data_IF_283750080515
#
_entry.id   IF_283750080515
#
_cell.length_a   1.000
_cell.length_b   1.000
_cell.length_c   1.000
_cell.angle_alpha   90.00
_cell.angle_beta   90.00
_cell.angle_gamma   90.00
#
_symmetry.space_group_name_H-M   'P 1'
#
loop_
_entity.id
_entity.type
_entity.pdbx_description
1 polymer ?
#
# COMPACT_ATOMS: atom_id res chain seq x y z
N UNK A 1 -15.12 7.77 9.64
CA UNK A 1 -15.57 6.65 8.65
C UNK A 1 -14.33 6.70 7.64
N UNK A 2 -14.28 4.81 8.05
CA UNK A 2 -13.17 3.72 7.10
C UNK A 2 -13.45 3.73 5.30
N UNK A 3 -12.79 4.55 4.62
CA UNK A 3 -12.68 4.25 3.38
C UNK A 3 -12.02 3.32 2.53
N UNK A 4 -12.52 2.54 1.52
CA UNK A 4 -11.69 1.81 0.91
C UNK A 4 -10.53 2.09 -0.31
N UNK A 5 -9.43 1.70 -0.58
CA UNK A 5 -8.94 2.84 -2.23
C UNK A 5 -9.56 1.87 -2.87
N UNK A 6 -10.08 2.64 -3.99
CA UNK A 6 -10.81 1.76 -5.39
C UNK A 6 -10.25 2.35 -6.42
N UNK A 7 -9.16 3.02 -6.55
CA UNK A 7 -8.56 3.65 -7.80
C UNK A 7 -8.16 2.32 -8.21
N UNK A 8 -8.25 2.55 -9.89
CA UNK A 8 -7.88 1.27 -10.62
C UNK A 8 -6.12 0.61 -10.45
N UNK A 9 -6.14 -0.67 -10.72
CA UNK A 9 -4.43 -1.11 -10.79
C UNK A 9 -3.99 -0.77 -11.94
N UNK A 10 -2.69 -0.15 -11.88
CA UNK A 10 -1.21 0.09 -12.91
C UNK A 10 -0.57 -0.86 -12.79
N UNK A 11 0.38 -1.30 -13.91
CA UNK A 11 1.30 -2.25 -13.60
C UNK A 11 2.05 -2.13 -12.96
N UNK A 12 2.74 -2.85 -12.33
CA UNK A 12 4.41 -2.67 -11.33
C UNK A 12 5.39 -2.55 -12.55
N UNK A 13 5.71 -1.73 -13.33
CA UNK A 13 7.05 -1.73 -14.22
C UNK A 13 7.84 -0.22 -14.10
N UNK A 14 8.86 -0.46 -14.42
CA UNK A 14 9.85 0.91 -14.22
C UNK A 14 9.34 2.23 -15.20
N UNK A 15 8.96 1.62 -16.36
CA UNK A 15 7.94 3.15 -16.79
C UNK A 15 6.53 3.61 -16.08
N UNK A 16 6.07 2.52 -15.51
CA UNK A 16 4.65 3.63 -14.99
C UNK A 16 5.03 4.32 -13.28
N UNK A 17 5.92 3.63 -12.88
CA UNK A 17 6.53 4.49 -11.50
C UNK A 17 7.24 5.23 -11.61
N UNK A 18 7.89 5.71 -12.99
CA UNK A 18 8.85 6.53 -13.29
C UNK A 18 8.18 8.02 -13.12
N UNK A 19 6.26 7.69 -13.29
CA UNK A 19 5.63 8.85 -13.53
C UNK A 19 4.66 9.39 -12.15
N UNK A 20 4.85 8.63 -10.98
CA UNK A 20 4.84 8.84 -9.87
C UNK A 20 5.40 10.36 -9.02
N UNK A 21 4.72 10.71 -8.75
CA UNK A 21 5.31 11.95 -7.69
C UNK A 21 6.42 11.48 -6.65
N UNK A 22 7.01 12.26 -6.14
CA UNK A 22 7.62 12.23 -5.30
C UNK A 22 7.43 12.54 -3.55
N UNK A 23 6.19 12.59 -3.46
CA UNK A 23 5.42 13.10 -2.66
C UNK A 23 4.76 11.38 -1.41
N UNK A 24 4.34 12.20 -0.49
CA UNK A 24 3.85 11.30 0.65
C UNK A 24 2.97 11.05 0.54
N UNK A 25 2.23 9.60 0.94
CA UNK A 25 1.17 8.92 0.71
C UNK A 25 1.03 7.28 1.34
N UNK A 26 0.09 6.58 1.12
CA UNK A 26 -0.36 5.36 0.98
C UNK A 26 -0.01 4.57 -0.70
N UNK A 27 0.36 3.23 -0.56
CA UNK A 27 0.21 2.20 -1.66
C UNK A 27 -0.49 1.05 -1.25
N UNK A 28 -0.70 0.41 -2.19
CA UNK A 28 -1.30 -0.95 -2.20
C UNK A 28 -0.66 -1.84 -3.21
N UNK A 29 -0.15 -2.98 -3.20
CA UNK A 29 0.29 -3.68 -4.74
C UNK A 29 -0.53 -5.02 -4.57
N UNK A 30 -0.98 -5.74 -5.69
CA UNK A 30 -1.53 -6.72 -5.61
C UNK A 30 -1.24 -7.81 -7.06
N UNK A 31 -1.10 -8.64 -6.56
CA UNK A 31 -0.82 -10.26 -7.52
C UNK A 31 -2.05 -9.58 -8.90
N UNK A 32 -1.99 -10.83 -9.75
CA UNK A 32 -2.58 -10.54 -11.19
C UNK A 32 -3.83 -10.77 -10.91
N UNK A 33 -4.22 -11.77 -10.33
CA UNK A 33 -5.85 -11.74 -9.90
C UNK A 33 -6.18 -10.20 -9.42
N UNK A 34 -5.59 -9.54 -8.76
CA UNK A 34 -6.33 -8.33 -8.25
C UNK A 34 -6.07 -8.26 -6.52
N UNK A 35 -5.65 -9.25 -6.13
CA UNK A 35 -5.62 -9.51 -4.39
C UNK A 35 -4.78 -8.62 -3.66
N UNK A 36 -4.82 -8.06 -3.04
CA UNK A 36 -4.25 -7.04 -1.86
C UNK A 36 -2.90 -7.70 -1.90
N UNK A 37 -1.84 -8.25 -1.72
CA UNK A 37 -1.25 -8.79 -1.20
C UNK A 37 0.25 -7.95 -0.16
N UNK A 38 0.40 -6.53 0.00
CA UNK A 38 0.81 -5.65 0.58
C UNK A 38 0.61 -4.23 0.58
N UNK A 39 0.46 -3.58 1.75
CA UNK A 39 -0.03 -2.08 2.27
C UNK A 39 1.19 -1.63 2.84
N UNK A 40 1.35 -0.41 1.72
CA UNK A 40 2.82 0.06 2.27
C UNK A 40 2.41 1.94 2.60
N UNK A 41 3.39 2.62 2.59
CA UNK A 41 3.50 3.77 3.11
C UNK A 41 4.86 4.67 2.37
N UNK A 42 4.95 5.70 1.84
CA UNK A 42 5.94 6.82 1.99
C UNK A 42 6.09 7.97 3.16
N UNK A 43 6.50 7.93 3.96
CA UNK A 43 6.77 8.54 4.73
C UNK A 43 7.63 9.99 4.74
N UNK A 44 8.02 10.53 6.17
CA UNK A 44 9.34 11.41 5.93
C UNK A 44 10.66 11.06 5.74
N UNK A 45 11.05 9.53 5.60
CA UNK A 45 12.05 8.93 5.86
C UNK A 45 12.10 8.47 4.84
N UNK A 46 11.19 8.49 3.77
CA UNK A 46 11.36 7.71 2.59
C UNK A 46 11.91 8.37 1.45
N UNK A 47 12.66 7.84 0.52
CA UNK A 47 13.67 8.89 -0.54
C UNK A 47 12.61 9.25 -1.60
N UNK A 48 12.91 9.98 -1.52
CA UNK A 48 11.89 10.11 -3.21
C UNK A 48 10.41 9.69 -3.06
N UNK A 49 9.78 9.86 -1.76
CA UNK A 49 8.13 9.67 -1.78
C UNK A 49 7.77 8.31 -1.81
N UNK A 50 6.68 8.56 -2.14
CA UNK A 50 6.25 7.17 -2.88
C UNK A 50 6.76 6.61 -4.38
N UNK A 51 7.29 7.29 -5.09
CA UNK A 51 7.77 6.92 -6.23
C UNK A 51 9.04 6.08 -6.06
N UNK A 52 9.67 6.22 -4.73
CA UNK A 52 11.04 5.79 -4.15
C UNK A 52 10.57 4.91 -3.62
N UNK A 53 9.25 4.72 -3.23
CA UNK A 53 8.88 3.14 -2.52
C UNK A 53 8.17 1.96 -3.28
N UNK A 54 7.78 2.69 -4.47
CA UNK A 54 7.27 1.92 -5.40
C UNK A 54 8.29 1.30 -6.72
N UNK A 55 9.35 2.11 -6.46
CA UNK A 55 10.78 1.54 -7.57
C UNK A 55 11.20 0.15 -6.35
N UNK A 56 11.31 0.07 -5.22
CA UNK A 56 11.91 -0.77 -4.14
C UNK A 56 10.70 -2.23 -4.74
N UNK A 57 9.47 -1.87 -4.75
CA UNK A 57 8.83 -2.75 -4.91
C UNK A 57 8.92 -3.40 -6.35
N UNK A 58 9.43 -2.93 -7.14
CA UNK A 58 9.66 -3.30 -9.03
C UNK A 58 10.34 -4.05 -8.73
N UNK A 59 11.82 -3.94 -8.03
CA UNK A 59 12.74 -4.85 -7.61
C UNK A 59 12.71 -6.36 -6.72
N UNK A 60 11.96 -5.63 -5.77
CA UNK A 60 11.59 -7.05 -4.70
C UNK A 60 10.06 -7.38 -4.96
N UNK A 61 9.11 -7.32 -5.02
CA UNK A 61 8.04 -7.84 -5.76
C UNK A 61 7.06 -8.87 -4.40
N UNK A 62 7.20 -8.01 -3.47
CA UNK A 62 6.69 -8.60 -2.05
C UNK A 62 5.46 -9.49 -2.29
N UNK A 63 5.81 -10.25 -2.19
CA UNK A 63 4.61 -11.31 -2.09
C UNK A 63 3.83 -11.80 -3.89
N UNK A 64 5.27 -11.95 -4.60
CA UNK A 64 4.95 -11.81 -6.07
C UNK A 64 3.78 -10.21 -6.46
N UNK A 65 3.86 -9.26 -5.90
CA UNK A 65 3.57 -8.24 -6.57
C UNK A 65 3.10 -8.07 -8.48
N UNK A 66 2.59 -7.59 -8.80
CA UNK A 66 2.54 -7.40 -10.24
C UNK A 66 1.57 -5.72 -10.39
N UNK A 67 0.98 -5.81 -9.78
CA UNK A 67 0.14 -3.89 -9.77
C UNK A 67 0.83 -3.15 -8.79
N UNK A 68 0.51 -2.42 -8.85
CA UNK A 68 0.20 -1.10 -7.50
C UNK A 68 -0.94 0.05 -7.43
N UNK A 69 -1.33 0.69 -7.26
CA UNK A 69 -1.93 1.74 -6.69
C UNK A 69 -1.76 2.38 -5.60
N UNK A 70 -1.99 4.00 -5.76
CA UNK A 70 -1.07 5.07 -4.73
C UNK A 70 -2.43 5.72 -4.25
N UNK A 71 -1.81 6.32 -2.84
CA UNK A 71 -2.66 7.89 -2.75
C UNK A 71 -2.01 8.59 -1.96
N UNK A 72 -2.20 9.95 -2.99
CA UNK A 72 -1.29 11.00 -2.01
C UNK A 72 -1.93 11.35 -0.75
N UNK A 73 -1.16 11.45 0.51
CA UNK A 73 -1.25 11.59 1.47
C UNK A 73 -0.61 11.70 2.54
N UNK A 74 -0.75 13.42 2.98
CA UNK A 74 0.01 13.60 4.04
C UNK A 74 -0.29 13.08 5.25
N UNK A 75 -1.32 12.72 5.35
CA UNK A 75 -1.80 11.80 6.79
C UNK A 75 -2.03 10.69 6.13
N UNK A 76 -0.41 10.04 5.80
CA UNK A 76 0.06 8.70 5.75
C UNK A 76 -0.03 7.52 6.53
N UNK A 77 0.31 7.83 7.67
CA UNK A 77 0.05 7.17 8.86
C UNK A 77 -1.25 6.81 9.59
N UNK A 78 -2.03 7.28 9.56
CA UNK A 78 -3.45 7.38 9.50
C UNK A 78 -4.10 6.71 8.89
N UNK A 79 -4.00 6.59 7.72
CA UNK A 79 -4.57 6.66 6.41
C UNK A 79 -3.93 4.71 6.16
N UNK A 80 -2.43 4.73 6.32
CA UNK A 80 -1.75 3.26 6.60
C UNK A 80 -2.82 2.35 7.52
N UNK A 81 -2.91 3.20 8.65
CA UNK A 81 -3.84 1.78 9.61
C UNK A 81 -4.90 1.57 9.34
N UNK A 82 -5.52 2.70 8.63
CA UNK A 82 -7.02 2.74 8.44
C UNK A 82 -6.87 1.49 7.20
N UNK A 83 -5.55 1.74 5.93
CA UNK A 83 -6.55 0.49 5.22
C UNK A 83 -5.44 -0.94 5.55
N UNK A 84 -4.91 -0.98 6.56
CA UNK A 84 -4.43 -2.36 6.99
C UNK A 84 -5.72 -3.04 8.32
N UNK A 85 -6.49 -2.17 8.86
CA UNK A 85 -7.75 -2.51 9.99
C UNK A 85 -8.88 -2.86 8.53
N UNK A 86 -8.58 -2.07 7.37
CA UNK A 86 -9.97 -2.64 6.67
C UNK A 86 -9.81 -4.21 5.91
N UNK A 87 -8.61 -4.12 5.48
CA UNK A 87 -8.18 -5.42 5.10
C UNK A 87 -8.14 -7.04 6.32
N UNK A 88 -7.87 -6.59 7.38
CA UNK A 88 -7.74 -6.98 8.91
C UNK A 88 -9.60 -7.43 8.36
N UNK A 89 -10.77 -6.53 8.48
CA UNK A 89 -11.92 -7.01 8.66
C UNK A 89 -12.31 -7.85 7.49
N UNK A 90 -11.79 -7.25 6.25
CA UNK A 90 -12.65 -7.82 4.76
C UNK A 90 -11.88 -9.60 4.70
N UNK A 91 -10.63 -9.81 5.50
CA UNK A 91 -9.60 -11.23 5.26
C UNK A 91 -9.55 -11.97 6.08
N UNK A 92 -9.57 -11.47 7.45
CA UNK A 92 -9.26 -12.20 9.14
C UNK A 92 -7.83 -11.90 9.12
N UNK A 93 -7.07 -11.26 8.49
CA UNK A 93 -5.80 -11.08 8.34
C UNK A 93 -4.83 -10.00 7.92
N UNK A 94 -3.88 -9.52 7.95
CA UNK A 94 -2.77 -8.55 7.22
C UNK A 94 -2.58 -8.97 5.94
N UNK A 95 -2.38 -8.31 4.87
CA UNK A 95 -2.05 -8.88 3.73
C UNK A 95 -0.64 -9.90 3.60
N UNK A 96 -0.86 -11.15 2.77
CA UNK A 96 0.68 -12.04 2.86
C UNK A 96 2.05 -10.99 2.63
N UNK A 97 2.50 -9.95 2.08
CA UNK A 97 3.58 -9.38 2.38
C UNK A 97 4.09 -8.67 3.39
N UNK A 98 2.44 -8.23 4.63
CA UNK A 98 2.87 -7.52 5.54
C UNK A 98 3.53 -8.48 6.39
N UNK A 99 2.84 -9.98 6.74
CA UNK A 99 3.16 -10.55 7.46
C UNK A 99 4.56 -11.32 7.85
N UNK A 100 4.82 -10.44 8.87
CA UNK A 100 6.39 -10.69 9.48
C UNK A 100 7.01 -9.38 9.54
N UNK A 101 6.42 -8.19 9.60
CA UNK A 101 6.84 -6.66 9.49
C UNK A 101 6.33 -5.85 10.42
N UNK A 102 7.15 -4.95 10.97
CA UNK A 102 6.60 -4.46 11.99
C UNK A 102 5.34 -3.72 11.71
N UNK A 103 4.55 -3.82 12.23
CA UNK A 103 3.27 -3.32 11.85
C UNK A 103 2.58 -2.26 13.71
N UNK A 104 1.70 -1.56 13.16
CA UNK A 104 1.53 -0.66 14.30
C UNK A 104 0.16 -1.40 14.75
N UNK A 105 0.13 -1.13 16.29
CA UNK A 105 -0.79 -1.68 16.95
C UNK A 105 -2.29 -0.96 16.27
N UNK A 106 -3.07 -2.02 15.70
CA UNK A 106 -4.43 -1.77 15.00
C UNK A 106 -5.90 -1.86 16.18
N UNK A 107 -6.53 -0.96 16.00
CA UNK A 107 -8.15 -1.38 17.07
C UNK A 107 -8.75 -1.96 15.63
N UNK A 108 -10.01 -1.58 16.50
CA UNK A 108 -11.13 -2.31 15.50
C UNK A 108 -11.57 -1.25 14.63
N UNK A 109 -12.22 -1.60 13.61
CA UNK A 109 -12.66 -1.01 12.49
C UNK A 109 -13.66 -1.14 12.11
N UNK A 110 -14.81 -0.43 12.31
CA UNK A 110 -16.16 -0.77 12.10
C UNK A 110 -16.42 0.42 10.32
N UNK A 111 -16.08 -0.22 8.96
CA UNK A 111 -16.51 0.10 7.98
C UNK A 111 -17.57 0.25 7.63
N UNK A 112 -17.98 0.97 7.04
CA UNK A 112 -19.23 1.73 6.29
C UNK A 112 -19.50 0.96 4.97
#
# INVERSE_FOLDING_TARGET
MAIRMTKAWVPLTPETVQKLPGQLGVYQLADAAGNVVFIGFAGGRSLFGIRGEIEKAVSNRPAGATQFRVEINQQYTTRYQELLMLHVHDHGGVPAGNVGKPLPTLGRLSPL
#
